data_IF_498403454626
#
_entry.id   IF_498403454626
#
_cell.length_a   1.000
_cell.length_b   1.000
_cell.length_c   1.000
_cell.angle_alpha   90.00
_cell.angle_beta   90.00
_cell.angle_gamma   90.00
#
_symmetry.space_group_name_H-M   'P 1'
#
loop_
_entity.id
_entity.type
_entity.pdbx_description
1 polymer ?
#
# COMPACT_ATOMS: atom_id res chain seq x y z
N UNK A 1 -5.09 14.11 7.56
CA UNK A 1 -4.09 13.04 8.33
C UNK A 1 -4.20 13.87 9.63
N UNK A 2 -4.48 13.36 10.98
CA UNK A 2 -4.04 14.02 12.22
C UNK A 2 -2.63 13.33 12.36
N UNK A 3 -1.47 13.87 12.63
CA UNK A 3 -0.39 13.40 13.60
C UNK A 3 -0.14 14.28 14.80
N UNK A 4 0.13 12.75 15.37
CA UNK A 4 0.05 12.76 17.09
C UNK A 4 1.67 13.27 17.46
N UNK A 5 2.37 13.76 18.27
CA UNK A 5 3.59 13.99 19.04
C UNK A 5 4.01 14.14 20.24
N UNK A 6 4.54 13.19 20.66
CA UNK A 6 4.50 13.87 22.31
C UNK A 6 5.22 14.47 22.35
N UNK A 7 5.27 15.46 23.39
CA UNK A 7 6.59 16.99 23.66
C UNK A 7 6.56 16.56 24.87
N UNK A 8 7.45 15.74 25.43
CA UNK A 8 8.07 15.20 26.82
C UNK A 8 8.27 16.60 27.97
N UNK A 9 9.12 17.36 27.24
CA UNK A 9 9.58 18.46 27.75
C UNK A 9 8.46 19.51 28.45
N UNK A 10 7.48 19.65 27.95
CA UNK A 10 6.55 20.92 27.68
C UNK A 10 4.79 19.96 28.28
N UNK A 11 5.07 18.67 28.87
CA UNK A 11 3.62 17.34 29.04
C UNK A 11 2.87 17.95 28.55
N UNK A 12 2.95 17.57 26.53
CA UNK A 12 1.88 18.36 26.05
C UNK A 12 2.04 16.87 25.01
N UNK A 13 0.81 16.87 24.21
CA UNK A 13 0.64 16.47 22.98
C UNK A 13 0.16 17.54 21.36
N UNK A 14 1.40 17.65 21.21
CA UNK A 14 1.45 18.13 19.75
C UNK A 14 0.51 17.34 18.69
N UNK A 15 -0.58 17.99 18.14
CA UNK A 15 -1.45 17.76 17.27
C UNK A 15 -1.11 18.53 15.88
N UNK A 16 -0.64 17.84 14.81
CA UNK A 16 -0.34 18.29 13.13
C UNK A 16 -1.37 17.74 12.55
N UNK A 17 -2.22 18.89 11.57
CA UNK A 17 -2.94 18.36 10.43
C UNK A 17 -1.81 18.24 9.09
N UNK A 18 -2.44 16.93 8.32
CA UNK A 18 -1.75 17.22 7.02
C UNK A 18 -2.61 16.27 5.97
N UNK A 19 -2.49 17.17 4.68
CA UNK A 19 -2.47 18.73 4.63
C UNK A 19 -3.14 19.15 5.54
N UNK A 20 -2.65 20.21 5.68
CA UNK A 20 -3.52 21.87 6.14
C UNK A 20 -5.02 21.83 5.77
N UNK A 21 -6.09 22.03 6.12
CA UNK A 21 -7.31 22.37 5.58
C UNK A 21 -7.78 23.83 5.99
N UNK A 22 -7.84 24.95 5.37
CA UNK A 22 -8.26 26.03 5.93
C UNK A 22 -9.27 26.56 6.73
N UNK A 23 -10.41 25.51 7.19
CA UNK A 23 -11.63 25.52 7.15
C UNK A 23 -11.69 24.26 8.38
N UNK A 24 -10.52 23.91 9.00
CA UNK A 24 -10.34 22.74 9.99
C UNK A 24 -9.48 23.59 11.22
N UNK A 25 -10.29 23.58 12.40
CA UNK A 25 -9.93 23.93 13.45
C UNK A 25 -9.68 22.41 14.27
N UNK A 26 -8.51 22.64 15.44
CA UNK A 26 -7.81 21.51 16.21
C UNK A 26 -8.28 22.14 17.51
N UNK A 27 -8.95 21.18 18.34
CA UNK A 27 -9.18 21.80 20.21
C UNK A 27 -8.73 20.24 20.44
N UNK A 28 -7.85 20.56 21.45
CA UNK A 28 -6.75 19.11 21.21
C UNK A 28 -6.83 19.31 23.19
N UNK A 29 -7.37 18.60 23.72
CA UNK A 29 -7.45 18.39 25.05
C UNK A 29 -6.77 16.83 25.82
N UNK A 30 -5.77 16.47 24.84
CA UNK A 30 -5.18 15.74 25.51
C UNK A 30 -4.14 15.36 26.64
N UNK A 31 -3.98 14.56 27.35
CA UNK A 31 -2.68 14.44 28.86
C UNK A 31 -2.01 13.45 27.73
N UNK A 32 -0.77 13.87 28.00
CA UNK A 32 0.82 12.62 27.75
C UNK A 32 0.61 11.63 29.18
N UNK A 33 0.79 10.73 29.24
CA UNK A 33 0.95 9.72 30.49
C UNK A 33 2.20 8.60 29.61
N UNK A 34 2.77 8.80 31.03
CA UNK A 34 3.84 7.64 31.03
C UNK A 34 3.51 6.20 30.78
N UNK A 35 3.70 5.66 29.17
CA UNK A 35 2.99 4.51 29.14
C UNK A 35 3.28 3.96 27.97
N UNK A 36 3.57 2.76 27.97
CA UNK A 36 4.02 1.87 26.43
C UNK A 36 2.91 2.54 25.44
N UNK A 37 3.51 2.52 24.10
CA UNK A 37 2.79 2.71 22.87
C UNK A 37 2.31 0.99 22.67
N UNK A 38 1.15 0.99 22.92
CA UNK A 38 0.41 -0.05 22.40
C UNK A 38 -0.92 0.74 21.88
N UNK A 39 -1.85 0.15 22.27
CA UNK A 39 -3.35 0.44 21.54
C UNK A 39 -4.06 2.11 21.61
N UNK A 40 -3.01 2.98 21.33
CA UNK A 40 -3.02 4.24 21.85
C UNK A 40 -4.33 4.78 21.42
N UNK A 41 -4.76 4.32 20.49
CA UNK A 41 -6.06 4.74 19.70
C UNK A 41 -7.38 4.51 20.98
N UNK A 42 -7.10 3.77 21.24
CA UNK A 42 -8.51 3.03 22.86
C UNK A 42 -8.66 4.50 23.73
N UNK A 43 -7.31 4.86 23.91
CA UNK A 43 -7.91 5.86 25.45
C UNK A 43 -7.68 7.38 24.69
N UNK A 44 -8.38 6.93 23.26
CA UNK A 44 -8.66 9.01 23.03
C UNK A 44 -10.00 9.11 22.23
N UNK A 45 -10.32 9.46 22.39
CA UNK A 45 -11.72 10.20 21.55
C UNK A 45 -11.91 11.28 20.60
N UNK A 46 -12.08 10.89 19.39
CA UNK A 46 -12.28 11.80 18.50
C UNK A 46 -13.78 11.96 18.07
N UNK A 47 -13.92 13.47 18.13
CA UNK A 47 -15.22 14.15 17.32
C UNK A 47 -14.79 15.43 16.29
N UNK A 48 -15.58 15.17 15.02
CA UNK A 48 -15.57 16.11 14.20
C UNK A 48 -16.84 16.74 14.10
N UNK A 49 -17.37 18.37 14.53
CA UNK A 49 -18.18 18.80 14.41
C UNK A 49 -18.19 19.99 13.21
N UNK A 50 -19.00 20.07 12.03
CA UNK A 50 -19.56 21.42 11.79
C UNK A 50 -19.71 22.55 12.38
N UNK A 51 -19.36 23.79 12.56
CA UNK A 51 -19.74 24.79 12.92
C UNK A 51 -20.79 25.35 12.34
N UNK A 52 -21.61 26.20 12.64
CA UNK A 52 -22.75 27.43 11.90
C UNK A 52 -21.64 28.17 10.95
N UNK A 53 -20.45 28.79 11.25
CA UNK A 53 -19.39 29.16 10.31
C UNK A 53 -18.94 28.34 9.19
N UNK A 54 -18.85 27.41 8.72
CA UNK A 54 -19.21 26.73 7.81
C UNK A 54 -17.11 26.03 8.33
N UNK A 55 -16.95 25.99 9.35
CA UNK A 55 -15.73 25.60 9.93
C UNK A 55 -15.76 24.24 10.81
N UNK A 56 -15.15 23.26 10.51
CA UNK A 56 -14.55 21.86 11.03
C UNK A 56 -14.23 22.00 12.71
N UNK A 57 -14.54 21.70 13.32
CA UNK A 57 -14.05 21.11 14.73
C UNK A 57 -13.68 20.32 14.73
N UNK A 58 -12.04 19.68 15.01
CA UNK A 58 -11.83 18.40 15.42
C UNK A 58 -11.42 18.25 16.94
N UNK A 59 -12.13 17.64 18.01
CA UNK A 59 -12.09 17.62 19.32
C UNK A 59 -10.92 16.37 19.34
N UNK A 60 -9.98 16.87 19.92
CA UNK A 60 -9.15 15.15 20.74
C UNK A 60 -9.54 15.27 22.03
N UNK A 61 -9.65 14.05 23.15
CA UNK A 61 -10.10 14.35 24.20
C UNK A 61 -8.84 12.80 25.13
N UNK A 62 -8.97 12.65 26.14
CA UNK A 62 -8.24 11.38 26.42
C UNK A 62 -6.53 11.18 26.45
N UNK A 63 -6.14 9.97 26.62
CA UNK A 63 -4.86 10.13 27.19
C UNK A 63 -3.81 9.13 26.10
N UNK A 64 -3.12 10.39 25.78
CA UNK A 64 -1.50 9.71 24.76
C UNK A 64 -0.59 9.24 25.62
N UNK A 65 0.23 7.78 24.96
CA UNK A 65 1.25 7.22 25.75
C UNK A 65 2.55 8.70 25.17
N UNK A 66 3.36 8.61 25.89
CA UNK A 66 4.72 9.14 26.00
C UNK A 66 6.09 8.16 25.11
N UNK A 67 5.44 6.66 25.35
CA UNK A 67 6.10 5.83 24.75
C UNK A 67 5.75 5.37 23.01
N UNK A 68 5.15 6.48 22.34
CA UNK A 68 4.55 6.80 21.49
C UNK A 68 5.60 7.64 20.68
N UNK A 69 6.57 7.66 19.71
CA UNK A 69 7.32 8.57 19.04
C UNK A 69 6.36 9.08 18.36
N UNK A 70 5.82 8.80 17.30
CA UNK A 70 5.02 9.82 16.59
C UNK A 70 3.70 8.72 16.44
N UNK A 71 2.37 9.14 15.99
CA UNK A 71 1.11 8.14 15.55
C UNK A 71 0.60 9.19 14.47
N UNK A 72 -0.49 8.35 13.74
CA UNK A 72 -1.16 9.01 12.78
C UNK A 72 -2.71 8.59 12.77
N UNK A 73 -3.59 9.33 12.48
CA UNK A 73 -5.08 9.55 12.05
C UNK A 73 -5.73 9.92 11.54
N UNK A 74 -5.52 9.07 10.02
CA UNK A 74 -6.56 9.25 8.94
C UNK A 74 -8.12 9.22 9.16
N UNK A 75 -8.97 10.77 8.72
CA UNK A 75 -10.09 10.82 8.67
C UNK A 75 -10.33 11.37 7.60
N UNK A 76 -12.07 10.93 7.35
CA UNK A 76 -12.33 11.68 5.86
C UNK A 76 -13.33 12.45 7.06
N UNK A 77 -13.72 13.94 6.63
CA UNK A 77 -14.14 15.00 7.11
C UNK A 77 -15.12 15.61 5.97
N UNK A 78 -14.51 15.47 4.93
CA UNK A 78 -15.51 16.45 4.17
C UNK A 78 -15.51 15.56 2.76
N UNK A 79 -16.40 16.19 1.74
CA UNK A 79 -16.35 15.26 0.25
C UNK A 79 -14.55 15.79 -0.21
N UNK A 80 -14.37 15.22 -1.38
CA UNK A 80 -13.35 15.29 -2.23
C UNK A 80 -12.91 16.70 -2.67
N UNK A 81 -13.89 17.64 -3.26
CA UNK A 81 -14.28 18.92 -3.33
C UNK A 81 -13.55 19.76 -2.51
N UNK A 82 -14.46 19.88 -1.31
CA UNK A 82 -14.08 20.87 -0.29
C UNK A 82 -12.83 20.51 0.02
N UNK A 83 -12.34 19.54 0.23
CA UNK A 83 -11.08 18.80 0.89
C UNK A 83 -10.15 19.76 -0.14
N UNK A 84 -9.86 19.32 -1.26
CA UNK A 84 -9.09 20.17 -2.05
C UNK A 84 -9.19 21.90 -2.22
N UNK A 85 -10.14 22.37 -2.26
CA UNK A 85 -10.58 23.56 -2.03
C UNK A 85 -9.84 24.38 -0.72
N UNK A 86 -10.29 23.61 0.23
CA UNK A 86 -9.66 23.92 1.70
C UNK A 86 -8.26 23.58 1.89
N UNK A 87 -7.73 22.85 1.24
CA UNK A 87 -5.87 22.49 1.20
C UNK A 87 -5.65 23.77 0.09
N UNK A 88 -6.25 24.20 -0.63
CA UNK A 88 -5.34 24.85 -1.72
C UNK A 88 -5.62 26.19 -1.35
N UNK A 89 -6.73 26.22 -0.50
CA UNK A 89 -6.58 27.77 0.22
C UNK A 89 -5.51 27.68 1.39
N UNK A 90 -5.58 26.28 2.54
CA UNK A 90 -4.25 26.80 2.80
C UNK A 90 -2.97 26.80 2.53
N UNK A 91 -2.76 26.20 1.50
CA UNK A 91 -1.20 25.86 0.85
C UNK A 91 -0.77 27.30 0.46
N UNK A 92 -2.45 28.03 -0.48
CA UNK A 92 -2.33 29.74 -0.75
C UNK A 92 -1.59 30.73 0.34
N UNK A 93 -2.35 30.51 1.50
CA UNK A 93 -2.29 31.36 2.43
C UNK A 93 -0.56 31.21 3.56
N UNK A 94 -0.35 29.79 3.69
CA UNK A 94 0.83 29.38 3.81
C UNK A 94 1.49 30.25 3.07
N UNK A 95 1.70 30.08 2.01
CA UNK A 95 2.96 30.91 1.23
C UNK A 95 2.78 32.17 0.98
N UNK A 96 2.20 32.49 1.74
CA UNK A 96 2.00 34.19 2.18
C UNK A 96 0.77 34.97 0.82
N UNK A 97 0.13 34.26 0.22
CA UNK A 97 -0.89 34.59 -0.67
C UNK A 97 -2.17 35.41 0.43
N UNK A 98 -2.90 35.90 -0.61
CA UNK A 98 -4.38 36.33 -0.47
C UNK A 98 -5.00 36.33 -1.33
N UNK A 99 -6.29 36.37 -0.51
CA UNK A 99 -7.45 36.24 -1.96
C UNK A 99 -8.56 37.35 -1.71
N UNK A 100 -8.68 37.89 -2.94
CA UNK A 100 -10.10 38.96 -3.02
C UNK A 100 -11.07 38.70 -2.94
N UNK A 101 -11.32 37.67 -3.48
CA UNK A 101 -12.61 37.02 -2.98
C UNK A 101 -12.62 35.56 -2.69
N UNK A 102 -13.27 34.96 -1.64
CA UNK A 102 -13.14 33.44 -1.56
C UNK A 102 -13.42 32.32 -2.15
N UNK A 103 -12.26 31.93 -2.83
CA UNK A 103 -12.39 31.06 -4.10
C UNK A 103 -13.69 29.76 -4.05
N UNK A 104 -14.10 29.34 -4.83
CA UNK A 104 -15.50 28.42 -5.17
C UNK A 104 -15.16 27.65 -6.04
N UNK A 105 -15.78 26.02 -5.64
CA UNK A 105 -15.43 25.44 -6.68
C UNK A 105 -16.51 25.50 -7.53
N UNK A 106 -16.57 25.08 -8.89
CA UNK A 106 -17.87 24.48 -9.97
C UNK A 106 -17.49 23.78 -10.70
N UNK A 107 -18.27 22.75 -10.68
CA UNK A 107 -18.20 22.00 -11.22
C UNK A 107 -18.81 21.89 -13.11
N UNK A 108 -17.85 21.47 -14.43
CA UNK A 108 -17.86 21.54 -15.47
C UNK A 108 -16.66 20.88 -16.74
N UNK A 109 -16.49 21.15 -17.22
CA UNK A 109 -16.10 20.66 -18.36
C UNK A 109 -14.64 22.07 -19.17
N UNK A 110 -13.90 21.98 -19.11
CA UNK A 110 -12.69 22.87 -19.63
C UNK A 110 -13.11 23.19 -20.97
N UNK A 111 -13.26 24.26 -21.24
CA UNK A 111 -13.65 24.47 -22.72
C UNK A 111 -12.47 25.01 -23.48
N UNK A 112 -12.64 24.04 -24.72
CA UNK A 112 -11.01 24.66 -25.45
C UNK A 112 -10.62 25.89 -26.04
N UNK A 113 -9.13 26.29 -26.13
CA UNK A 113 -8.33 26.71 -25.83
C UNK A 113 -7.93 27.11 -24.48
N UNK A 114 -8.45 26.99 -23.50
CA UNK A 114 -7.50 27.43 -22.16
C UNK A 114 -5.99 26.40 -22.13
N UNK A 115 -5.03 27.46 -21.44
CA UNK A 115 -3.91 27.00 -21.39
C UNK A 115 -3.83 27.01 -20.07
N UNK A 116 -2.55 25.12 -19.81
CA UNK A 116 -2.49 25.25 -18.44
C UNK A 116 -1.42 26.19 -17.69
N UNK A 117 -1.72 27.03 -16.14
CA UNK A 117 -1.00 27.79 -16.15
C UNK A 117 0.11 27.25 -15.87
N UNK A 118 0.61 25.77 -15.56
CA UNK A 118 1.25 25.02 -14.99
C UNK A 118 1.44 23.71 -14.75
N UNK A 119 1.90 22.40 -15.02
CA UNK A 119 2.02 21.49 -15.20
C UNK A 119 2.83 20.32 -13.97
N UNK A 120 2.19 19.95 -13.70
CA UNK A 120 2.92 19.07 -12.74
C UNK A 120 3.03 17.57 -12.75
N UNK A 121 4.82 17.59 -12.85
CA UNK A 121 4.73 16.07 -13.18
C UNK A 121 4.99 15.13 -11.75
N UNK A 122 4.19 13.79 -12.08
CA UNK A 122 3.90 13.02 -10.63
C UNK A 122 5.75 12.36 -10.65
N UNK A 123 5.80 11.32 -9.99
CA UNK A 123 6.75 10.31 -9.67
C UNK A 123 6.66 9.51 -10.57
N UNK A 124 7.73 8.85 -11.52
CA UNK A 124 7.55 7.54 -12.36
C UNK A 124 6.72 6.74 -11.97
N UNK A 125 6.02 6.13 -12.96
CA UNK A 125 4.57 5.19 -12.83
C UNK A 125 5.21 3.67 -11.79
N UNK A 126 6.62 3.33 -12.30
CA UNK A 126 7.14 2.14 -11.15
C UNK A 126 7.31 2.59 -10.28
N UNK A 127 7.53 4.08 -9.86
CA UNK A 127 7.91 4.47 -8.32
C UNK A 127 6.20 3.91 -7.37
N UNK A 128 5.56 4.79 -8.53
CA UNK A 128 3.79 4.58 -7.69
C UNK A 128 3.52 3.08 -7.77
N UNK A 129 3.46 2.01 -8.38
CA UNK A 129 3.63 0.73 -8.54
C UNK A 129 4.14 0.25 -7.18
N UNK A 130 5.30 0.44 -6.86
CA UNK A 130 6.15 0.28 -5.66
C UNK A 130 5.69 0.52 -4.58
N UNK A 131 5.07 1.97 -4.38
CA UNK A 131 4.09 2.64 -3.36
C UNK A 131 2.60 1.43 -3.52
N UNK A 132 1.96 1.24 -4.05
CA UNK A 132 0.46 0.54 -4.40
C UNK A 132 1.00 -0.83 -3.48
N UNK A 133 2.31 -1.88 -4.08
CA UNK A 133 2.34 -2.73 -3.41
C UNK A 133 2.87 -3.05 -2.02
N UNK A 134 3.99 -1.80 -1.42
CA UNK A 134 4.56 -1.97 -0.56
C UNK A 134 3.25 -1.29 0.20
N UNK A 135 2.46 -0.23 0.52
CA UNK A 135 1.81 0.28 1.27
C UNK A 135 0.28 -0.42 1.22
N UNK A 136 0.08 -1.27 0.15
CA UNK A 136 -1.16 -1.75 0.09
C UNK A 136 -2.59 -0.35 -0.38
N UNK A 137 -2.03 0.48 -0.87
CA UNK A 137 -3.15 1.56 -1.12
C UNK A 137 -3.87 1.13 -2.57
N UNK A 138 -5.10 1.11 -1.85
CA UNK A 138 -6.33 0.45 -2.51
C UNK A 138 -6.93 2.03 -3.73
N UNK A 139 -6.70 2.91 -3.32
CA UNK A 139 -6.84 3.85 -3.64
C UNK A 139 -6.10 4.11 -5.07
N UNK A 140 -4.47 3.95 -5.07
CA UNK A 140 -3.82 4.25 -6.62
C UNK A 140 -3.79 3.34 -7.26
N UNK A 141 -3.93 1.94 -6.62
CA UNK A 141 -3.99 0.61 -7.30
C UNK A 141 -5.40 0.99 -8.49
N UNK A 142 -6.91 1.55 -8.01
CA UNK A 142 -7.76 1.94 -8.59
C UNK A 142 -7.72 2.68 -9.75
N UNK A 143 -7.30 3.67 -9.60
CA UNK A 143 -6.60 4.66 -10.69
C UNK A 143 -5.24 4.19 -11.35
N UNK A 144 -4.27 3.10 -11.38
CA UNK A 144 -3.97 2.11 -12.23
C UNK A 144 -5.13 1.55 -13.15
N UNK A 145 -5.66 1.40 -13.10
CA UNK A 145 -6.81 0.57 -14.02
C UNK A 145 -7.39 1.51 -14.59
N UNK A 146 -8.04 2.73 -14.12
CA UNK A 146 -8.43 3.40 -14.57
C UNK A 146 -7.35 4.67 -15.71
N UNK A 147 -6.28 4.46 -15.32
CA UNK A 147 -5.71 5.12 -16.85
C UNK A 147 -4.87 4.18 -17.52
N UNK A 148 -4.98 3.06 -16.83
CA UNK A 148 -5.11 1.75 -18.49
C UNK A 148 -6.05 2.05 -19.41
N UNK A 149 -7.20 2.18 -19.02
CA UNK A 149 -8.37 2.67 -19.88
C UNK A 149 -8.35 3.88 -20.52
N UNK A 150 -7.94 5.14 -19.74
CA UNK A 150 -7.38 6.24 -20.27
C UNK A 150 -6.70 6.04 -21.70
N UNK A 151 -5.51 5.38 -21.36
CA UNK A 151 -4.53 5.27 -22.31
C UNK A 151 -4.81 4.73 -23.73
N UNK A 152 -5.27 3.35 -23.33
CA UNK A 152 -5.77 2.74 -24.16
C UNK A 152 -7.26 2.11 -24.35
N UNK A 153 -8.24 2.61 -23.98
CA UNK A 153 -9.29 2.43 -24.95
C UNK A 153 -9.83 3.36 -25.78
N UNK A 154 -10.45 3.26 -26.45
CA UNK A 154 -11.47 4.58 -27.45
C UNK A 154 -12.64 4.47 -26.65
N UNK A 155 -13.61 5.42 -25.89
CA UNK A 155 -14.13 5.72 -25.09
C UNK A 155 -14.02 6.31 -23.61
N UNK A 156 -14.77 6.16 -22.85
CA UNK A 156 -14.69 6.60 -21.11
C UNK A 156 -13.52 6.07 -20.70
N UNK A 157 -12.91 6.50 -19.82
CA UNK A 157 -12.32 6.25 -18.99
C UNK A 157 -13.00 5.63 -17.74
N UNK A 158 -13.45 3.73 -17.63
CA UNK A 158 -14.17 3.52 -16.78
C UNK A 158 -13.27 1.98 -15.87
N UNK A 159 -13.81 1.60 -14.97
CA UNK A 159 -13.20 -0.16 -14.91
C UNK A 159 -13.55 -1.23 -15.99
N UNK A 160 -14.97 -1.09 -15.89
CA UNK A 160 -15.13 -2.09 -17.55
C UNK A 160 -14.11 -2.02 -18.52
N UNK A 161 -14.13 -0.98 -18.94
CA UNK A 161 -12.89 -0.69 -20.22
C UNK A 161 -11.76 -0.50 -20.02
N UNK A 162 -11.24 -0.90 -18.59
CA UNK A 162 -9.53 -0.76 -18.15
C UNK A 162 -9.79 -2.56 -17.88
N UNK A 163 -10.97 -3.27 -17.10
CA UNK A 163 -10.82 -4.38 -16.86
C UNK A 163 -10.96 -5.72 -18.22
N UNK A 164 -11.79 -5.04 -19.51
CA UNK A 164 -11.99 -5.48 -21.21
C UNK A 164 -9.79 -5.38 -21.52
N UNK A 165 -9.03 -4.29 -21.47
CA UNK A 165 -7.94 -4.16 -21.84
C UNK A 165 -6.84 -5.08 -20.70
N UNK A 166 -7.01 -5.43 -19.76
CA UNK A 166 -6.42 -5.83 -18.99
C UNK A 166 -6.44 -7.47 -19.33
N UNK A 167 -7.63 -7.92 -19.51
CA UNK A 167 -8.14 -9.44 -20.10
C UNK A 167 -7.28 -9.80 -21.73
N UNK A 168 -7.51 -8.65 -21.87
CA UNK A 168 -7.20 -8.41 -23.40
C UNK A 168 -5.54 -9.09 -23.63
N UNK A 169 -4.77 -8.16 -22.61
CA UNK A 169 -3.46 -8.07 -22.69
C UNK A 169 -2.91 -9.38 -21.86
N UNK A 170 -3.36 -10.09 -21.02
CA UNK A 170 -3.24 -11.31 -20.65
C UNK A 170 -3.70 -12.66 -21.72
N UNK A 171 -4.26 -12.36 -22.40
CA UNK A 171 -5.02 -13.60 -23.79
C UNK A 171 -3.55 -13.07 -24.35
N UNK A 172 -3.16 -12.25 -25.02
CA UNK A 172 -1.99 -12.43 -25.50
C UNK A 172 -0.83 -12.28 -25.01
N UNK A 173 -0.34 -12.48 -23.99
CA UNK A 173 0.61 -13.56 -23.26
C UNK A 173 0.49 -15.15 -23.36
N UNK A 174 -0.66 -15.72 -23.70
CA UNK A 174 -1.13 -16.76 -23.65
C UNK A 174 -1.50 -17.30 -21.97
N UNK A 175 -2.24 -16.47 -21.34
CA UNK A 175 -2.60 -16.45 -19.65
C UNK A 175 -4.58 -16.01 -20.45
N UNK A 176 -4.87 -17.23 -20.35
CA UNK A 176 -6.21 -17.37 -20.45
C UNK A 176 -7.17 -18.26 -19.14
N UNK A 177 -7.87 -17.16 -18.70
CA UNK A 177 -8.01 -17.14 -17.16
C UNK A 177 -9.67 -16.65 -17.24
N UNK A 178 -10.56 -17.92 -17.30
CA UNK A 178 -11.88 -18.10 -17.78
C UNK A 178 -12.51 -17.23 -16.25
N UNK A 179 -12.01 -17.81 -14.69
CA UNK A 179 -12.02 -17.72 -14.00
C UNK A 179 -12.18 -15.76 -13.41
N UNK A 180 -11.38 -15.11 -14.17
CA UNK A 180 -10.17 -14.34 -13.76
C UNK A 180 -12.23 -12.94 -14.01
N UNK A 181 -12.02 -12.56 -12.58
CA UNK A 181 -13.19 -11.48 -12.41
C UNK A 181 -12.21 -10.28 -11.77
N UNK A 182 -12.42 -9.26 -12.41
CA UNK A 182 -11.52 -7.94 -12.28
C UNK A 182 -12.81 -6.39 -12.01
N UNK A 183 -12.96 -6.12 -10.39
CA UNK A 183 -14.10 -4.94 -10.74
C UNK A 183 -13.64 -3.89 -10.11
N UNK A 184 -12.57 -3.35 -9.71
CA UNK A 184 -11.98 -2.01 -9.22
C UNK A 184 -10.31 -2.41 -9.56
N UNK A 185 -9.48 -3.22 -9.44
CA UNK A 185 -8.18 -3.20 -9.78
C UNK A 185 -7.51 -3.05 -8.59
N UNK A 186 -8.37 -3.00 -7.35
CA UNK A 186 -7.52 -3.29 -5.86
C UNK A 186 -7.44 -4.15 -5.51
N UNK A 187 -8.31 -5.33 -5.30
CA UNK A 187 -8.70 -6.51 -4.74
C UNK A 187 -9.40 -6.40 -3.80
N UNK A 188 -10.13 -5.18 -3.55
CA UNK A 188 -11.00 -4.93 -2.52
C UNK A 188 -12.47 -4.63 -3.06
N UNK A 189 -12.60 -6.49 -2.59
CA UNK A 189 -13.84 -6.40 -3.59
C UNK A 189 -14.17 -7.98 -3.13
N UNK A 190 -15.80 -8.41 -3.10
CA UNK A 190 -16.74 -9.49 -2.59
C UNK A 190 -16.63 -10.06 -3.93
N UNK A 191 -16.61 -9.97 -5.15
CA UNK A 191 -16.76 -10.28 -6.11
C UNK A 191 -15.22 -10.56 -7.16
N UNK A 192 -14.56 -10.12 -6.93
CA UNK A 192 -12.83 -10.65 -7.48
C UNK A 192 -12.44 -12.19 -7.30
N UNK A 193 -12.03 -12.29 -8.83
CA UNK A 193 -12.10 -14.19 -8.46
C UNK A 193 -10.66 -14.38 -10.04
N UNK A 194 -9.17 -14.74 -8.71
CA UNK A 194 -8.40 -15.85 -9.34
C UNK A 194 -7.85 -16.82 -9.05
N UNK A 195 -7.67 -17.95 -9.79
CA UNK A 195 -6.67 -19.03 -9.51
C UNK A 195 -5.55 -18.95 -8.58
N UNK A 196 -5.15 -19.17 -7.58
CA UNK A 196 -3.98 -19.68 -7.33
C UNK A 196 -2.57 -20.04 -8.15
N UNK A 197 -3.28 -20.98 -9.55
CA UNK A 197 -2.10 -21.38 -10.89
C UNK A 197 -2.16 -20.08 -11.42
N UNK A 198 -3.50 -19.24 -11.97
CA UNK A 198 -3.23 -18.56 -12.96
C UNK A 198 -2.32 -16.81 -12.24
N UNK A 199 -2.43 -16.81 -10.96
CA UNK A 199 -1.46 -15.45 -10.44
C UNK A 199 -0.07 -15.90 -10.46
N UNK A 200 0.09 -17.56 -9.83
CA UNK A 200 1.39 -17.74 -10.41
C UNK A 200 2.23 -17.85 -11.42
N UNK A 201 1.29 -17.99 -12.50
CA UNK A 201 1.57 -17.49 -14.11
C UNK A 201 2.01 -16.44 -14.51
N UNK A 202 1.55 -15.35 -13.67
CA UNK A 202 1.21 -13.40 -13.97
C UNK A 202 2.69 -13.38 -13.26
N UNK A 203 3.15 -13.95 -12.10
CA UNK A 203 4.22 -13.59 -11.24
C UNK A 203 5.64 -14.08 -12.53
N UNK A 204 5.34 -15.33 -12.61
CA UNK A 204 6.61 -15.84 -14.13
C UNK A 204 6.25 -14.98 -15.00
N UNK A 205 4.96 -14.54 -16.09
CA UNK A 205 5.29 -13.13 -16.74
C UNK A 205 6.08 -12.43 -16.44
N UNK A 206 5.64 -11.59 -15.15
CA UNK A 206 6.33 -10.50 -14.56
C UNK A 206 8.25 -11.13 -14.52
N UNK A 207 8.47 -11.84 -14.11
CA UNK A 207 10.10 -12.43 -13.86
C UNK A 207 10.58 -12.08 -15.61
N UNK A 208 9.94 -12.73 -16.21
CA UNK A 208 10.53 -12.76 -17.89
C UNK A 208 10.05 -11.57 -18.43
N UNK A 209 9.62 -9.99 -17.77
CA UNK A 209 9.41 -8.92 -19.03
C UNK A 209 10.68 -8.07 -18.95
N UNK A 210 10.74 -7.06 -19.66
CA UNK A 210 11.45 -5.89 -19.55
C UNK A 210 11.47 -5.10 -18.15
N UNK A 211 10.54 -5.56 -17.71
CA UNK A 211 10.35 -4.64 -16.28
C UNK A 211 10.46 -5.53 -15.17
N UNK A 212 11.06 -6.37 -15.28
CA UNK A 212 11.25 -7.34 -14.00
C UNK A 212 11.67 -7.09 -13.14
N UNK A 213 13.13 -6.39 -13.14
CA UNK A 213 13.62 -5.48 -11.53
C UNK A 213 12.63 -4.75 -11.23
N UNK A 214 11.67 -3.68 -11.86
CA UNK A 214 10.68 -2.95 -11.34
C UNK A 214 9.84 -3.54 -10.27
N UNK A 215 9.26 -4.50 -10.93
CA UNK A 215 8.22 -5.64 -10.62
C UNK A 215 8.71 -6.20 -9.07
N UNK A 216 9.64 -6.93 -9.56
CA UNK A 216 10.17 -7.84 -8.01
C UNK A 216 10.65 -6.54 -6.71
N UNK A 217 11.20 -5.45 -7.25
CA UNK A 217 11.69 -4.39 -6.22
C UNK A 217 9.92 -4.03 -5.74
N UNK A 218 8.95 -3.74 -6.32
CA UNK A 218 7.67 -3.41 -5.52
C UNK A 218 7.24 -4.06 -4.70
N UNK A 219 7.67 -4.69 -4.53
CA UNK A 219 6.98 -5.80 -3.70
C UNK A 219 7.55 -6.33 -1.94
N UNK A 220 6.59 -6.19 -1.07
CA UNK A 220 6.86 -5.76 0.16
C UNK A 220 7.97 -7.18 0.83
N UNK A 221 8.83 -6.74 1.11
CA UNK A 221 10.35 -7.45 1.59
C UNK A 221 9.92 -7.97 3.52
N UNK A 222 9.89 -9.31 3.72
CA UNK A 222 9.51 -9.67 4.63
C UNK A 222 10.15 -9.22 5.77
N UNK A 223 10.35 -8.86 6.70
CA UNK A 223 11.56 -8.04 7.64
C UNK A 223 11.91 -6.80 7.51
N UNK A 224 11.44 -6.51 6.48
CA UNK A 224 12.02 -5.15 5.87
C UNK A 224 11.37 -3.69 5.57
N UNK A 225 10.63 -4.11 4.93
CA UNK A 225 9.59 -3.06 4.52
C UNK A 225 8.11 -3.42 3.92
N UNK A 226 7.05 -2.64 3.96
CA UNK A 226 5.84 -2.78 3.39
C UNK A 226 5.22 -3.51 4.48
N UNK A 227 4.08 -4.28 4.06
CA UNK A 227 3.10 -5.04 4.73
C UNK A 227 3.58 -6.13 5.11
N UNK A 228 4.89 -6.47 5.09
CA UNK A 228 5.64 -7.48 5.35
C UNK A 228 6.79 -7.11 6.71
N UNK A 229 6.84 -5.78 6.57
CA UNK A 229 7.99 -5.36 7.63
C UNK A 229 7.98 -6.12 8.97
N UNK A 230 6.76 -6.60 9.18
CA UNK A 230 6.67 -7.01 11.12
C UNK A 230 6.70 -8.53 10.71
N UNK A 231 7.17 -9.02 9.86
CA UNK A 231 6.72 -10.82 9.38
C UNK A 231 8.68 -11.28 9.50
N UNK A 232 8.40 -12.44 9.80
CA UNK A 232 9.18 -13.21 9.69
C UNK A 232 10.89 -12.34 10.14
N UNK A 233 10.83 -12.01 11.14
CA UNK A 233 11.98 -10.93 11.42
C UNK A 233 13.12 -11.82 12.16
N UNK A 234 12.60 -12.69 13.12
CA UNK A 234 13.18 -13.54 14.47
C UNK A 234 14.40 -14.31 12.80
N UNK A 235 13.65 -14.79 11.90
CA UNK A 235 14.18 -15.88 10.88
C UNK A 235 15.45 -14.75 10.34
N UNK A 236 14.80 -13.45 9.74
CA UNK A 236 16.14 -12.63 8.91
C UNK A 236 17.41 -12.32 10.28
N UNK A 237 16.63 -12.30 11.35
CA UNK A 237 17.86 -11.62 12.49
C UNK A 237 19.26 -12.67 12.63
N UNK A 238 18.31 -14.13 12.93
CA UNK A 238 19.34 -15.10 13.54
C UNK A 238 19.86 -15.51 12.30
N UNK A 239 19.85 -15.28 11.27
CA UNK A 239 20.18 -15.73 9.51
C UNK A 239 21.25 -15.63 9.25
N UNK A 240 22.54 -16.26 9.70
CA UNK A 240 24.32 -15.86 9.05
C UNK A 240 24.01 -16.67 7.87
N UNK A 241 24.18 -16.54 6.74
CA UNK A 241 24.35 -17.84 5.74
C UNK A 241 25.39 -18.47 5.92
N UNK A 242 25.37 -19.26 5.62
CA UNK A 242 27.20 -19.90 5.64
C UNK A 242 27.70 -19.72 3.93
N UNK A 243 28.96 -19.43 3.98
CA UNK A 243 29.98 -19.29 3.09
C UNK A 243 29.74 -20.10 1.84
N UNK A 244 29.29 -21.37 2.40
CA UNK A 244 28.73 -22.04 1.02
C UNK A 244 27.87 -21.86 0.49
N UNK A 245 26.72 -21.64 1.47
CA UNK A 245 24.85 -21.04 1.40
C UNK A 245 25.10 -20.17 0.19
N UNK A 246 26.07 -19.03 0.52
CA UNK A 246 26.29 -17.80 0.10
C UNK A 246 26.82 -17.38 -1.26
N UNK A 247 27.81 -18.55 -1.78
CA UNK A 247 28.28 -18.95 -3.08
C UNK A 247 27.17 -19.99 -3.98
N UNK A 248 26.39 -20.52 -3.24
CA UNK A 248 25.46 -21.01 -4.37
C UNK A 248 24.02 -20.18 -4.25
N UNK A 249 23.94 -19.17 -3.18
CA UNK A 249 22.35 -18.10 -3.80
C UNK A 249 23.23 -17.24 -5.00
N UNK A 250 24.17 -16.69 -5.01
CA UNK A 250 24.85 -15.72 -5.98
C UNK A 250 24.80 -16.34 -7.08
N UNK A 251 25.20 -17.66 -7.55
CA UNK A 251 25.50 -18.86 -8.65
C UNK A 251 24.06 -18.97 -9.36
N UNK A 252 22.90 -19.22 -8.17
CA UNK A 252 21.58 -19.99 -8.56
C UNK A 252 20.47 -18.42 -8.68
N UNK A 253 21.38 -17.81 -8.11
CA UNK A 253 20.38 -16.14 -8.77
C UNK A 253 20.60 -15.48 -9.88
N UNK A 254 21.89 -15.83 -10.75
CA UNK A 254 22.04 -15.19 -11.58
C UNK A 254 21.58 -15.57 -12.85
N UNK A 255 21.25 -14.38 -13.10
CA UNK A 255 20.17 -13.90 -14.58
C UNK A 255 18.48 -13.62 -14.10
N UNK A 256 18.65 -13.95 -13.16
CA UNK A 256 17.02 -12.64 -11.69
C UNK A 256 17.59 -11.43 -12.07
N UNK A 257 16.01 -10.82 -11.54
CA UNK A 257 16.30 -9.21 -11.43
C UNK A 257 17.20 -9.23 -9.75
N UNK A 258 17.37 -8.40 -10.03
CA UNK A 258 18.27 -7.70 -8.81
C UNK A 258 17.79 -7.88 -7.97
N UNK A 259 16.29 -7.24 -7.62
CA UNK A 259 15.65 -7.30 -6.49
C UNK A 259 15.84 -8.40 -5.49
N UNK A 260 15.52 -9.52 -6.45
CA UNK A 260 15.39 -10.73 -5.70
C UNK A 260 16.27 -11.64 -6.25
N UNK A 261 17.81 -11.63 -5.92
CA UNK A 261 18.64 -12.41 -6.07
C UNK A 261 19.83 -12.57 -4.12
N UNK A 262 18.63 -11.89 -3.40
CA UNK A 262 18.97 -11.82 -2.23
C UNK A 262 18.04 -13.02 -1.29
N UNK A 263 18.83 -13.94 -0.73
CA UNK A 263 17.57 -14.61 0.19
C UNK A 263 17.20 -13.39 0.67
N UNK A 264 15.43 -14.21 1.04
CA UNK A 264 14.59 -13.26 1.54
C UNK A 264 12.55 -14.06 0.48
N UNK A 265 12.31 -13.31 1.47
CA UNK A 265 10.45 -13.31 0.96
C UNK A 265 9.80 -12.46 0.76
N UNK A 266 9.52 -11.90 -0.70
CA UNK A 266 9.25 -10.95 -1.36
C UNK A 266 8.07 -11.07 -1.91
N UNK A 267 6.92 -10.62 -1.03
CA UNK A 267 5.19 -11.09 -0.84
C UNK A 267 4.80 -9.71 -0.77
N UNK A 268 3.50 -9.91 -1.67
CA UNK A 268 2.16 -8.91 -1.88
C UNK A 268 0.97 -9.56 -0.67
N UNK A 269 0.28 -8.84 0.04
CA UNK A 269 -0.45 -9.62 1.23
C UNK A 269 -1.52 -9.19 0.44
N UNK A 270 -2.98 -10.01 0.85
CA UNK A 270 -4.09 -9.99 0.26
C UNK A 270 -5.33 -9.99 2.06
N UNK A 271 -6.12 -9.15 2.30
CA UNK A 271 -6.73 -9.68 3.41
C UNK A 271 -8.26 -8.93 3.12
N UNK A 272 -8.74 -9.66 3.21
CA UNK A 272 -10.75 -9.38 3.82
C UNK A 272 -10.87 -10.23 5.33
N UNK A 273 -12.14 -9.48 5.79
CA UNK A 273 -12.74 -10.41 6.58
C UNK A 273 -12.96 -11.86 6.88
N UNK A 274 -12.84 -12.53 6.07
CA UNK A 274 -12.91 -14.36 5.42
C UNK A 274 -11.89 -14.60 4.70
N UNK A 275 -10.75 -13.58 4.24
CA UNK A 275 -9.96 -13.97 3.24
C UNK A 275 -8.44 -13.52 3.57
N UNK A 276 -7.56 -14.31 3.70
CA UNK A 276 -6.06 -14.24 3.86
C UNK A 276 -5.48 -14.87 2.30
N UNK A 277 -4.50 -14.03 1.88
CA UNK A 277 -3.27 -14.34 0.53
C UNK A 277 -2.00 -13.87 0.88
N UNK A 278 -1.22 -14.78 0.10
CA UNK A 278 -0.37 -14.31 0.01
C UNK A 278 0.64 -14.30 -1.57
N UNK A 279 1.19 -13.17 -2.37
CA UNK A 279 1.72 -14.29 -3.97
C UNK A 279 2.73 -13.72 -3.82
N UNK A 280 4.20 -13.80 -4.62
CA UNK A 280 5.18 -13.52 -4.56
C UNK A 280 6.36 -14.58 -4.82
N UNK A 281 7.69 -13.85 -4.67
CA UNK A 281 9.36 -14.54 -4.59
C UNK A 281 9.16 -15.33 -3.11
N UNK A 282 9.83 -16.33 -2.87
CA UNK A 282 10.53 -16.94 -1.76
C UNK A 282 12.24 -16.89 -2.32
N UNK A 283 12.81 -16.67 -2.12
CA UNK A 283 14.60 -17.14 -2.69
C UNK A 283 14.53 -17.66 -1.10
N UNK A 284 15.56 -19.21 -1.59
CA UNK A 284 15.95 -20.03 -0.28
C UNK A 284 17.24 -19.71 -0.03
N UNK A 285 18.24 -19.95 0.80
CA UNK A 285 19.46 -19.61 1.14
C UNK A 285 20.57 -20.38 0.26
N UNK A 286 20.09 -21.26 -0.82
CA UNK A 286 20.90 -22.00 -1.87
C UNK A 286 20.25 -20.95 -2.95
N UNK A 287 19.70 -20.36 -2.98
CA UNK A 287 19.26 -19.43 -4.52
C UNK A 287 18.21 -19.95 -4.81
N UNK A 288 17.22 -20.95 -4.53
CA UNK A 288 16.22 -21.28 -5.19
C UNK A 288 15.42 -20.32 -5.19
N UNK A 289 14.85 -20.03 -6.47
CA UNK A 289 13.40 -18.69 -6.06
C UNK A 289 12.44 -19.73 -7.18
N UNK A 290 11.07 -19.52 -5.79
CA UNK A 290 9.67 -20.14 -6.04
C UNK A 290 8.97 -18.62 -6.15
N UNK A 291 8.14 -19.27 -7.37
CA UNK A 291 6.82 -18.04 -7.65
C UNK A 291 5.58 -19.07 -6.17
N UNK A 292 4.70 -18.29 -5.79
CA UNK A 292 4.44 -18.58 -4.78
C UNK A 292 2.81 -17.89 -4.42
N UNK A 293 2.17 -18.63 -4.46
CA UNK A 293 0.25 -18.14 -4.09
C UNK A 293 -0.04 -19.02 -3.27
N UNK A 294 -0.84 -18.18 -2.31
CA UNK A 294 -1.40 -19.39 -1.41
C UNK A 294 -2.90 -18.46 -0.98
N UNK A 295 -3.52 -18.70 -1.28
CA UNK A 295 -5.42 -18.28 -0.45
C UNK A 295 -6.42 -19.34 0.61
N UNK A 296 -6.38 -18.42 1.32
CA UNK A 296 -7.42 -19.13 2.29
C UNK A 296 -8.49 -18.27 2.31
N UNK A 297 -9.72 -19.08 1.99
CA UNK A 297 -11.41 -18.33 2.04
C UNK A 297 -11.84 -19.08 2.87
N UNK A 298 -11.98 -19.03 4.43
CA UNK A 298 -12.55 -19.22 5.57
C UNK A 298 -12.97 -17.97 6.90
N UNK A 299 -14.20 -18.38 7.57
CA UNK A 299 -14.53 -17.62 8.47
C UNK A 299 -13.21 -17.47 9.21
N UNK A 300 -12.40 -18.22 9.52
CA UNK A 300 -11.13 -18.39 10.59
C UNK A 300 -9.96 -17.72 9.83
N UNK A 301 -10.23 -17.03 8.90
CA UNK A 301 -8.78 -16.91 7.90
C UNK A 301 -7.80 -16.05 8.81
N UNK A 302 -8.40 -15.61 9.97
CA UNK A 302 -7.25 -15.19 10.44
C UNK A 302 -6.25 -15.75 11.08
N UNK A 303 -6.41 -16.85 11.41
CA UNK A 303 -5.48 -17.97 11.77
C UNK A 303 -4.56 -18.34 10.77
N UNK A 304 -4.83 -17.73 9.39
CA UNK A 304 -3.86 -18.60 7.96
C UNK A 304 -2.63 -17.92 7.91
N UNK A 305 -2.43 -16.91 8.78
CA UNK A 305 -0.97 -15.79 8.69
C UNK A 305 -0.28 -16.96 9.51
N UNK A 306 -0.50 -17.71 9.85
CA UNK A 306 0.80 -18.84 10.85
C UNK A 306 1.49 -19.79 9.50
N UNK A 307 0.23 -20.50 8.68
CA UNK A 307 -0.03 -20.86 7.82
C UNK A 307 1.07 -20.81 6.83
N UNK A 308 0.73 -19.22 6.39
CA UNK A 308 1.49 -18.69 5.33
C UNK A 308 3.05 -18.35 5.87
N UNK A 309 3.17 -17.72 7.09
CA UNK A 309 4.48 -17.95 7.35
C UNK A 309 5.00 -19.28 7.64
N UNK A 310 4.61 -20.29 8.05
CA UNK A 310 5.57 -21.64 8.36
C UNK A 310 5.34 -22.22 6.45
N UNK A 311 4.84 -22.02 5.72
CA UNK A 311 5.25 -21.99 4.24
C UNK A 311 6.28 -21.53 3.84
N UNK A 312 6.45 -20.07 3.59
CA UNK A 312 7.44 -19.23 3.49
C UNK A 312 8.76 -19.55 3.95
N UNK A 313 8.51 -20.31 5.68
CA UNK A 313 9.98 -20.29 5.83
C UNK A 313 10.66 -21.75 5.77
N UNK A 314 9.40 -22.46 5.34
CA UNK A 314 9.82 -24.16 4.76
C UNK A 314 10.76 -23.74 3.01
N UNK A 315 9.99 -22.56 2.74
CA UNK A 315 10.86 -22.43 1.26
C UNK A 315 11.89 -22.15 1.53
N UNK A 316 12.60 -20.95 2.42
CA UNK A 316 13.10 -20.31 2.68
C UNK A 316 14.57 -21.42 3.09
N UNK A 317 14.13 -22.47 3.45
CA UNK A 317 15.21 -23.40 4.00
C UNK A 317 14.76 -24.56 2.88
N UNK A 318 15.39 -24.34 1.62
CA UNK A 318 15.44 -24.80 0.35
C UNK A 318 13.86 -25.96 0.38
N UNK A 319 12.78 -25.49 0.94
CA UNK A 319 11.87 -26.45 0.53
C UNK A 319 11.63 -27.80 0.29
N UNK A 320 11.09 -28.31 -1.00
CA UNK A 320 11.07 -29.77 -1.45
C UNK A 320 12.50 -30.04 -1.59
N UNK A 321 13.95 -29.34 -2.04
CA UNK A 321 15.04 -29.82 -1.98
C UNK A 321 15.84 -30.26 -0.38
N UNK A 322 15.49 -29.76 0.42
CA UNK A 322 15.92 -30.34 2.15
C UNK A 322 15.18 -31.50 2.17
N UNK A 323 14.17 -31.88 1.50
CA UNK A 323 13.50 -33.32 2.17
C UNK A 323 14.22 -34.29 0.67
N UNK A 324 14.47 -34.49 -0.07
CA UNK A 324 15.26 -35.13 -0.84
C UNK A 324 17.18 -35.65 -0.29
N UNK A 325 17.22 -34.15 0.48
CA UNK A 325 18.81 -35.18 0.94
C UNK A 325 18.72 -35.87 2.26
N UNK A 326 17.51 -36.24 3.06
CA UNK A 326 17.61 -37.10 3.63
C UNK A 326 16.91 -38.28 3.52
#
# INVERSE_FOLDING_TARGET
SFQFFPNIENQLVVIKQTPRIANLKIDNNLSLVDAPCKNWRENISMSLQLQKNATWLARFEGEYPSGCSSASWNVVATDSDQFFLQSLIAAWEDMGGSWGKKPKIKSGQISEGFTPIVTHFGVPLFESVRDINKLSNNVMAKQVLLTIALEKAQGPSNTTNGTKIVKSWLKKHQLDMPELVIENGSGLSRIERISSKHLNQVLLLGLNSSSSDYFAESLPIAGVDGTMKHRLIDKFRKHTLKRSDAQLLERNTEGFPNAIRKYGAYIKTGSLMDVRSISGYVVSKTGQVYAITSMINHKNSGSGRAIHDALMTWLLDDGPLSARAN
#
